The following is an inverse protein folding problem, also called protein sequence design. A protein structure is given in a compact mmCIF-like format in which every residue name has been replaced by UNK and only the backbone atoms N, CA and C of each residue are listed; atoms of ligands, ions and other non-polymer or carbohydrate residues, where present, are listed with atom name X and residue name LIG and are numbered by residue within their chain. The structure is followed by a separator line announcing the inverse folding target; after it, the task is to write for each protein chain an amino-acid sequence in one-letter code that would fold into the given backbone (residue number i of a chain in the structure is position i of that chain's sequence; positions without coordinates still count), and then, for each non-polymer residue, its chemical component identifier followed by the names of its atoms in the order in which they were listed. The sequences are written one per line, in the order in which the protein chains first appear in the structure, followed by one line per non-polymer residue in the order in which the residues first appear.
data_IF_538891736900
#
_entry.id   IF_538891736900
#
_cell.length_a   1.000
_cell.length_b   1.000
_cell.length_c   1.000
_cell.angle_alpha   90.00
_cell.angle_beta   90.00
_cell.angle_gamma   90.00
#
_symmetry.space_group_name_H-M   'P 1'
#
loop_
_entity.id
_entity.type
_entity.pdbx_description
1 polymer ?
#
# COMPACT_ATOMS: atom_id res chain seq x y z
N UNK A 1 12.79 -23.57 2.17
CA UNK A 1 12.49 -22.17 1.40
C UNK A 1 13.30 -21.35 2.28
N UNK A 2 13.54 -19.92 1.57
CA UNK A 2 14.06 -19.10 1.71
C UNK A 2 13.68 -18.26 2.24
N UNK A 3 12.67 -17.88 1.45
CA UNK A 3 12.11 -17.12 0.65
C UNK A 3 10.58 -16.67 0.95
N UNK A 4 9.81 -15.62 0.73
CA UNK A 4 8.69 -15.84 0.71
C UNK A 4 7.79 -14.41 0.00
N UNK A 5 7.29 -14.61 -1.36
CA UNK A 5 6.83 -13.36 -1.70
C UNK A 5 5.21 -14.01 -1.97
N UNK A 6 3.97 -12.59 -1.85
CA UNK A 6 2.76 -12.63 -1.75
C UNK A 6 2.16 -11.38 -1.98
N UNK A 7 1.64 -10.99 -3.07
CA UNK A 7 0.55 -10.37 -3.67
C UNK A 7 -1.13 -10.65 -2.87
N UNK A 8 -1.77 -9.32 -2.79
CA UNK A 8 -3.27 -9.72 -2.48
C UNK A 8 -3.69 -7.95 -2.81
N UNK A 9 -5.25 -8.42 -4.00
CA UNK A 9 -5.44 -7.47 -3.62
C UNK A 9 -6.58 -6.95 -3.04
N UNK A 10 -6.39 -5.71 -2.35
CA UNK A 10 -7.46 -5.60 -1.12
C UNK A 10 -9.23 -4.28 -1.89
N UNK A 11 -9.88 -4.78 -0.71
CA UNK A 11 -10.99 -4.22 -1.24
C UNK A 11 -10.71 -2.94 -0.71
N UNK A 12 -11.40 -1.34 -1.40
CA UNK A 12 -10.95 -0.50 -0.87
C UNK A 12 -11.41 0.37 -0.14
N UNK A 13 -13.04 -0.43 0.39
CA UNK A 13 -14.09 0.03 1.57
C UNK A 13 -13.27 -0.74 2.63
N UNK A 14 -12.46 -1.67 2.92
CA UNK A 14 -11.65 -2.03 3.66
C UNK A 14 -10.44 -2.52 4.16
N UNK A 15 -9.54 -1.75 3.41
CA UNK A 15 -8.22 -1.85 3.54
C UNK A 15 -7.62 -2.02 4.88
N UNK A 16 -8.12 -1.10 5.61
CA UNK A 16 -7.84 -1.10 7.03
C UNK A 16 -7.61 -2.86 7.57
N UNK A 17 -8.98 -2.83 7.18
CA UNK A 17 -9.27 -4.10 7.96
C UNK A 17 -8.65 -5.34 7.66
N UNK A 18 -8.16 -5.47 6.21
CA UNK A 18 -7.99 -6.08 5.37
C UNK A 18 -6.11 -6.24 5.85
N UNK A 19 -5.91 -5.00 6.05
CA UNK A 19 -4.49 -5.30 6.07
C UNK A 19 -3.93 -5.36 7.48
N UNK A 20 -4.97 -5.02 7.99
CA UNK A 20 -4.99 -5.74 9.91
C UNK A 20 -4.73 -7.61 9.77
N UNK A 21 -5.32 -8.03 9.52
CA UNK A 21 -5.68 -9.42 8.81
C UNK A 21 -4.25 -9.97 8.37
N UNK A 22 -3.75 -9.00 6.98
CA UNK A 22 -2.23 -9.39 6.78
C UNK A 22 -1.31 -9.80 7.38
N UNK A 23 -1.50 -8.49 8.58
CA UNK A 23 -0.31 -8.28 9.79
C UNK A 23 -0.63 -9.58 10.75
N UNK A 24 -1.96 -9.78 10.97
CA UNK A 24 -2.03 -11.17 11.88
C UNK A 24 -1.45 -12.20 11.49
N UNK A 25 -1.95 -13.00 10.43
CA UNK A 25 -1.73 -13.88 9.56
C UNK A 25 -1.02 -14.20 8.73
N UNK A 26 0.20 -13.55 8.15
CA UNK A 26 1.17 -13.38 7.69
C UNK A 26 1.91 -12.48 7.84
N UNK A 27 2.42 -11.41 8.39
CA UNK A 27 3.54 -10.59 8.72
C UNK A 27 3.73 -11.20 9.90
N UNK A 28 3.22 -11.15 11.25
CA UNK A 28 3.59 -11.90 12.01
C UNK A 28 4.61 -13.10 12.43
N UNK A 29 4.18 -14.20 11.45
CA UNK A 29 4.55 -15.43 11.07
C UNK A 29 5.99 -15.01 10.71
N UNK A 30 6.26 -14.29 9.30
CA UNK A 30 7.48 -14.07 8.78
C UNK A 30 8.63 -13.51 10.06
N UNK A 31 7.70 -12.14 10.36
CA UNK A 31 8.78 -11.95 11.47
C UNK A 31 8.78 -11.78 12.65
N UNK A 32 8.30 -13.04 12.67
CA UNK A 32 8.97 -13.97 13.97
C UNK A 32 10.23 -15.18 13.93
N UNK A 33 10.25 -14.67 12.25
CA UNK A 33 11.49 -15.53 12.37
C UNK A 33 13.01 -15.23 12.69
N UNK A 34 13.79 -15.83 13.00
CA UNK A 34 15.31 -15.40 13.47
C UNK A 34 15.73 -15.08 12.28
N UNK A 35 16.27 -14.05 12.37
CA UNK A 35 16.62 -13.37 11.13
C UNK A 35 16.61 -12.78 9.94
N UNK A 36 15.15 -12.82 10.11
CA UNK A 36 14.20 -12.24 9.25
C UNK A 36 13.87 -10.85 8.78
N UNK A 37 14.17 -10.43 7.76
CA UNK A 37 13.63 -9.42 7.57
C UNK A 37 12.49 -9.15 6.44
N UNK A 38 11.56 -8.50 6.91
CA UNK A 38 9.97 -8.28 6.38
C UNK A 38 9.55 -7.03 6.06
N UNK A 39 9.69 -6.50 4.55
CA UNK A 39 9.41 -6.00 4.20
C UNK A 39 7.69 -5.55 3.50
N UNK A 40 6.90 -4.71 3.84
CA UNK A 40 5.50 -5.00 3.50
C UNK A 40 5.32 -3.51 2.48
N UNK A 41 4.44 -3.72 1.42
CA UNK A 41 4.42 -2.95 0.49
C UNK A 41 2.88 -2.09 0.24
N UNK A 42 2.39 -1.28 0.52
CA UNK A 42 1.16 -0.70 0.18
C UNK A 42 1.15 0.03 -1.52
N UNK A 43 0.70 -0.70 -2.00
CA UNK A 43 0.26 -0.01 -3.37
C UNK A 43 -0.83 0.41 -3.51
N UNK A 44 -1.01 2.23 -3.98
CA UNK A 44 -2.65 2.39 -4.78
C UNK A 44 -2.66 2.98 -5.51
N UNK A 45 -3.45 2.60 -6.23
CA UNK A 45 -3.93 2.62 -7.88
C UNK A 45 -5.26 3.16 -8.05
N UNK A 46 -5.46 4.48 -8.67
CA UNK A 46 -6.58 4.65 -8.63
C UNK A 46 -6.57 5.15 -10.60
N UNK A 47 -8.17 5.08 -11.32
CA UNK A 47 -7.91 5.45 -12.63
C UNK A 47 -9.72 6.29 -12.26
N UNK A 48 -9.03 7.35 -13.03
CA UNK A 48 -10.63 8.46 -13.38
C UNK A 48 -10.55 9.14 -14.43
N UNK A 49 -11.60 8.48 -15.61
CA UNK A 49 -11.63 8.77 -16.81
C UNK A 49 -11.85 10.01 -17.02
N UNK A 50 -12.61 10.72 -15.91
CA UNK A 50 -13.05 12.05 -15.69
C UNK A 50 -12.15 13.42 -15.53
N UNK A 51 -10.95 12.54 -15.38
CA UNK A 51 -9.67 13.31 -14.83
C UNK A 51 -9.92 13.26 -13.06
N UNK A 52 -8.81 13.60 -12.68
CA UNK A 52 -8.70 14.04 -11.25
C UNK A 52 -8.70 15.19 -11.20
N UNK A 53 -9.40 16.04 -10.03
CA UNK A 53 -9.98 17.29 -9.78
C UNK A 53 -8.15 17.92 -9.32
N UNK A 54 -8.21 19.21 -9.61
CA UNK A 54 -6.74 19.95 -8.54
C UNK A 54 -6.37 19.57 -7.40
N UNK A 55 -7.93 19.81 -6.59
CA UNK A 55 -8.16 20.09 -5.40
C UNK A 55 -7.78 18.18 -4.77
N UNK A 56 -8.30 17.56 -5.37
CA UNK A 56 -7.91 16.37 -4.97
C UNK A 56 -6.17 15.63 -5.37
N UNK A 57 -5.85 16.19 -6.12
CA UNK A 57 -4.09 16.03 -6.72
C UNK A 57 -3.33 16.69 -5.76
N UNK A 58 -3.66 17.89 -5.06
CA UNK A 58 -3.04 18.76 -4.40
C UNK A 58 -3.12 17.80 -2.48
N UNK A 59 -4.23 17.48 -2.62
CA UNK A 59 -4.67 16.80 -0.99
C UNK A 59 -3.95 15.73 -1.05
N UNK A 60 -4.14 14.72 -1.86
CA UNK A 60 -3.47 13.58 -1.87
C UNK A 60 -1.85 13.61 -1.88
N UNK A 61 -1.28 14.95 -2.67
CA UNK A 61 0.28 14.61 -2.87
C UNK A 61 0.61 15.04 -1.74
N UNK A 62 -0.10 15.99 -0.73
CA UNK A 62 0.53 16.63 0.76
C UNK A 62 0.08 15.59 1.78
N UNK A 63 -0.92 14.67 1.27
CA UNK A 63 -0.97 13.17 2.34
C UNK A 63 0.41 12.67 2.03
N UNK A 64 0.52 12.22 0.58
CA UNK A 64 1.85 10.83 0.37
C UNK A 64 3.18 11.70 0.46
N UNK A 65 3.43 12.81 0.69
CA UNK A 65 4.78 13.70 1.07
C UNK A 65 4.71 13.46 2.91
N UNK A 66 3.58 13.21 3.41
CA UNK A 66 3.44 13.64 5.11
C UNK A 66 3.34 12.38 5.63
N UNK A 67 3.28 10.92 4.60
CA UNK A 67 3.26 9.71 4.74
C UNK A 67 4.40 9.30 4.11
N UNK A 68 4.91 9.94 4.41
CA UNK A 68 6.70 9.50 3.08
C UNK A 68 6.19 8.31 2.53
N UNK A 69 5.68 8.23 1.39
CA UNK A 69 5.53 7.26 0.21
C UNK A 69 6.68 7.82 -0.49
N UNK A 70 7.20 6.67 -0.78
CA UNK A 70 8.68 6.51 -1.16
C UNK A 70 8.57 6.78 -3.14
N UNK A 71 7.43 6.75 -3.39
CA UNK A 71 7.35 7.33 -5.17
C UNK A 71 5.78 7.54 -5.10
N UNK A 72 5.39 8.49 -5.33
CA UNK A 72 3.85 8.14 -6.14
C UNK A 72 3.98 9.85 -7.47
N UNK A 73 2.82 9.43 -8.19
CA UNK A 73 3.23 10.33 -9.64
C UNK A 73 1.36 10.28 -10.23
N UNK A 74 1.23 11.63 -10.86
CA UNK A 74 0.10 11.73 -11.43
C UNK A 74 0.15 11.32 -12.83
N UNK A 75 -0.70 10.87 -13.67
CA UNK A 75 0.01 10.28 -14.63
C UNK A 75 -1.29 11.11 -15.92
N UNK A 76 -0.66 12.05 -16.80
CA UNK A 76 -1.93 12.47 -18.02
C UNK A 76 -1.57 11.18 -18.76
N UNK A 77 -2.55 10.57 -18.61
CA UNK A 77 -2.62 9.42 -19.98
C UNK A 77 -2.51 9.45 -21.21
#
# INVERSE_FOLDING_TARGET
MRRFYGSVKLNQLKVSSSAGQIADEVVKHLAGLVDSEVEVVLEVRAKAPGGIPDSVVRTVSENAKTLKFQSFEFEEE
#
